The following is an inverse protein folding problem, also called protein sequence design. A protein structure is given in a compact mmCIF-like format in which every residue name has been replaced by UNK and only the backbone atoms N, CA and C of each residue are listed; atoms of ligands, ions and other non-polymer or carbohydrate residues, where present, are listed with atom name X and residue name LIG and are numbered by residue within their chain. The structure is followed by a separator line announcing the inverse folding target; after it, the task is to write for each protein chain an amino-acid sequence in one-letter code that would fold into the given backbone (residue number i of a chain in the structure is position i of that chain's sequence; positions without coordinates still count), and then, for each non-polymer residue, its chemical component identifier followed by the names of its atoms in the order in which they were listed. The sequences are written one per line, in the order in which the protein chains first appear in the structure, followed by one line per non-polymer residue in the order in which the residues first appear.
data_IF_380111654070
#
_entry.id   IF_380111654070
#
_cell.length_a   1.000
_cell.length_b   1.000
_cell.length_c   1.000
_cell.angle_alpha   90.00
_cell.angle_beta   90.00
_cell.angle_gamma   90.00
#
_symmetry.space_group_name_H-M   'P 1'
#
loop_
_entity.id
_entity.type
_entity.pdbx_description
1 polymer ?
#
# COMPACT_ATOMS: atom_id res chain seq x y z
N UNK A 1 -52.34 36.67 -47.10
CA UNK A 1 -51.08 36.24 -46.54
C UNK A 1 -51.19 35.51 -45.98
N UNK A 2 -50.73 34.31 -45.60
CA UNK A 2 -50.58 33.49 -44.50
C UNK A 2 -49.15 33.04 -44.57
N UNK A 3 -48.53 33.21 -43.24
CA UNK A 3 -47.32 33.45 -43.39
C UNK A 3 -46.63 31.78 -42.51
N UNK A 4 -46.50 31.16 -43.27
CA UNK A 4 -46.10 29.66 -42.78
C UNK A 4 -44.65 29.51 -42.04
N UNK A 5 -44.59 29.67 -40.56
CA UNK A 5 -43.62 29.55 -39.85
C UNK A 5 -42.98 27.38 -39.82
N UNK A 6 -42.37 27.53 -40.43
CA UNK A 6 -41.31 26.57 -40.53
C UNK A 6 -40.74 26.25 -39.11
N UNK A 7 -40.89 25.44 -38.47
CA UNK A 7 -40.40 24.88 -36.99
C UNK A 7 -39.38 23.93 -37.42
N UNK A 8 -37.94 24.36 -37.95
CA UNK A 8 -37.03 23.76 -37.68
C UNK A 8 -36.95 23.17 -36.21
N UNK A 9 -37.00 21.87 -36.01
CA UNK A 9 -36.78 20.99 -35.17
C UNK A 9 -35.12 20.42 -35.09
N UNK A 10 -34.53 21.63 -34.28
CA UNK A 10 -32.75 21.06 -34.22
C UNK A 10 -32.65 19.92 -33.50
N UNK A 11 -32.42 18.56 -34.14
CA UNK A 11 -32.28 17.37 -33.35
C UNK A 11 -30.62 17.17 -33.13
N UNK A 12 -30.38 17.89 -32.24
CA UNK A 12 -28.65 17.74 -31.55
C UNK A 12 -28.40 16.21 -31.47
N UNK A 13 -27.45 15.52 -31.91
CA UNK A 13 -27.10 14.26 -32.21
C UNK A 13 -26.46 14.69 -30.57
N UNK A 14 -26.99 13.83 -29.45
CA UNK A 14 -26.37 13.44 -28.10
C UNK A 14 -25.29 12.62 -28.54
N UNK A 15 -24.02 13.85 -28.69
CA UNK A 15 -22.55 12.90 -28.52
C UNK A 15 -22.49 12.31 -27.41
N UNK A 16 -22.25 11.35 -27.49
CA UNK A 16 -21.98 10.21 -26.24
C UNK A 16 -20.83 10.56 -26.49
N UNK A 17 -19.74 11.36 -25.30
CA UNK A 17 -18.65 11.88 -25.36
C UNK A 17 -17.95 9.94 -24.70
N UNK A 18 -17.51 9.47 -25.67
CA UNK A 18 -16.64 8.01 -26.14
C UNK A 18 -15.51 8.45 -25.27
N UNK A 19 -15.30 7.98 -24.36
CA UNK A 19 -14.17 8.53 -22.94
C UNK A 19 -12.59 7.11 -23.25
N UNK A 20 -11.97 7.90 -24.04
CA UNK A 20 -10.73 7.63 -24.45
C UNK A 20 -9.75 7.69 -23.69
N UNK A 21 -8.76 6.75 -23.03
CA UNK A 21 -8.36 7.42 -22.16
C UNK A 21 -6.47 6.43 -22.54
N UNK A 22 -5.54 7.22 -23.12
CA UNK A 22 -4.33 6.76 -23.76
C UNK A 22 -2.68 7.16 -22.64
N UNK A 23 -2.69 6.39 -21.89
CA UNK A 23 -1.38 6.64 -21.19
C UNK A 23 0.23 6.07 -22.03
N UNK A 24 1.01 7.54 -21.88
CA UNK A 24 2.09 7.63 -22.69
C UNK A 24 2.97 7.04 -22.36
N UNK A 25 3.80 6.07 -23.04
CA UNK A 25 5.08 5.16 -23.13
C UNK A 25 6.08 6.26 -21.64
N UNK A 26 6.13 5.29 -20.48
CA UNK A 26 7.00 5.56 -19.18
C UNK A 26 6.00 6.75 -18.68
N UNK A 27 5.07 7.17 -18.95
CA UNK A 27 3.90 7.61 -18.62
C UNK A 27 3.32 7.41 -17.07
N UNK A 28 3.24 8.18 -16.10
CA UNK A 28 2.21 8.15 -15.17
C UNK A 28 0.87 8.95 -15.06
N UNK A 29 -0.61 8.48 -15.43
CA UNK A 29 -1.70 9.06 -15.62
C UNK A 29 -2.23 8.91 -14.45
N UNK A 30 -2.60 9.90 -13.13
CA UNK A 30 -3.88 9.50 -12.33
C UNK A 30 -5.17 9.98 -12.88
N UNK A 31 -6.22 9.04 -12.93
CA UNK A 31 -7.52 8.95 -13.44
C UNK A 31 -8.27 10.40 -12.39
N UNK A 32 -8.60 11.30 -13.52
CA UNK A 32 -9.41 12.19 -12.50
C UNK A 32 -10.91 12.33 -12.29
N UNK A 33 -11.25 11.23 -11.28
CA UNK A 33 -12.80 11.20 -11.25
C UNK A 33 -13.16 11.18 -9.77
N UNK A 34 -14.20 11.44 -9.95
CA UNK A 34 -15.01 11.65 -8.49
C UNK A 34 -15.82 10.55 -8.14
N UNK A 35 -16.25 9.72 -9.55
CA UNK A 35 -17.57 8.76 -10.23
C UNK A 35 -17.05 7.56 -9.52
N UNK A 36 -17.99 6.88 -8.26
CA UNK A 36 -17.74 5.68 -8.37
C UNK A 36 -17.21 4.12 -9.54
N UNK A 37 -18.47 4.74 -10.67
CA UNK A 37 -18.11 4.12 -11.68
C UNK A 37 -18.12 4.98 -12.73
N UNK A 38 -17.06 3.89 -14.00
CA UNK A 38 -16.72 4.76 -15.12
C UNK A 38 -16.42 3.77 -16.16
N UNK A 39 -16.85 3.64 -17.35
CA UNK A 39 -17.17 3.53 -18.55
C UNK A 39 -16.30 3.72 -19.49
N UNK A 40 -15.64 3.19 -19.99
CA UNK A 40 -14.47 3.28 -21.19
C UNK A 40 -14.19 3.21 -22.12
N UNK A 41 -14.25 3.51 -23.41
CA UNK A 41 -14.46 2.80 -24.81
C UNK A 41 -13.19 2.32 -25.01
N UNK A 42 -11.96 2.88 -24.51
CA UNK A 42 -10.43 2.09 -25.05
C UNK A 42 -9.76 3.23 -23.95
N UNK A 43 -9.25 2.00 -23.49
CA UNK A 43 -7.92 2.34 -22.31
C UNK A 43 -6.66 1.45 -23.47
N UNK A 44 -5.88 2.37 -23.59
CA UNK A 44 -4.50 2.27 -23.89
C UNK A 44 -3.56 2.65 -23.16
N UNK A 45 -2.30 1.98 -22.28
CA UNK A 45 -1.75 2.13 -21.62
C UNK A 45 -0.51 1.54 -22.59
N UNK A 46 0.39 2.38 -22.57
CA UNK A 46 1.49 2.18 -23.28
C UNK A 46 2.98 1.43 -22.98
N UNK A 47 3.83 0.62 -23.05
CA UNK A 47 4.95 0.53 -22.96
C UNK A 47 5.64 1.27 -21.23
N UNK A 48 5.74 0.46 -20.30
CA UNK A 48 5.76 1.29 -19.21
C UNK A 48 5.16 1.96 -18.25
N UNK A 49 3.90 2.37 -19.07
CA UNK A 49 2.89 3.10 -18.61
C UNK A 49 2.03 2.54 -17.10
N UNK A 50 2.03 3.63 -16.54
CA UNK A 50 1.58 3.65 -15.14
C UNK A 50 -0.01 4.27 -15.66
N UNK A 51 -1.00 3.85 -14.97
CA UNK A 51 -2.37 4.35 -14.90
C UNK A 51 -2.77 3.88 -13.40
N UNK A 52 -2.94 4.98 -12.71
CA UNK A 52 -3.32 5.12 -11.39
C UNK A 52 -4.95 5.24 -10.67
N UNK A 53 -5.61 4.27 -10.54
CA UNK A 53 -6.45 4.43 -9.98
C UNK A 53 -7.24 4.95 -8.68
N UNK A 54 -7.62 6.04 -8.70
CA UNK A 54 -8.67 6.46 -6.96
C UNK A 54 -9.32 5.45 -6.26
N UNK A 55 -9.44 5.34 -5.37
CA UNK A 55 -9.92 5.32 -4.25
C UNK A 55 -11.29 4.57 -4.21
N UNK A 56 -12.00 6.21 -4.59
CA UNK A 56 -13.57 6.71 -4.58
C UNK A 56 -14.17 5.62 -5.98
N UNK A 57 -13.15 5.07 -6.97
CA UNK A 57 -13.84 4.26 -7.98
C UNK A 57 -13.55 2.53 -7.45
N UNK A 58 -15.06 2.33 -7.70
CA UNK A 58 -15.28 0.80 -7.44
C UNK A 58 -15.96 0.09 -9.01
N UNK A 59 -16.07 0.24 -9.64
CA UNK A 59 -15.97 -0.28 -10.69
C UNK A 59 -15.80 0.68 -11.81
N UNK A 60 -14.85 0.32 -12.63
CA UNK A 60 -14.27 0.67 -14.36
C UNK A 60 -14.15 -0.86 -15.40
N UNK A 61 -15.31 -0.29 -16.18
CA UNK A 61 -15.98 -0.75 -17.74
C UNK A 61 -15.28 -0.58 -18.86
N UNK A 62 -14.02 -1.42 -19.47
CA UNK A 62 -13.08 -1.65 -20.62
C UNK A 62 -13.99 -1.94 -21.69
N UNK A 63 -14.54 -1.40 -22.95
CA UNK A 63 -14.72 -2.12 -23.99
C UNK A 63 -13.52 -2.62 -24.85
N UNK A 64 -12.76 -1.91 -24.90
CA UNK A 64 -11.28 -2.11 -25.38
C UNK A 64 -9.94 -1.87 -24.62
N UNK A 65 -9.99 -3.13 -23.96
CA UNK A 65 -8.23 -2.67 -23.39
C UNK A 65 -6.96 -2.82 -24.22
N UNK A 66 -6.20 -2.23 -23.96
CA UNK A 66 -4.76 -2.27 -24.67
C UNK A 66 -3.27 -2.33 -23.40
N UNK A 67 -3.10 -3.30 -22.99
CA UNK A 67 -1.64 -3.32 -22.37
C UNK A 67 -0.82 -3.44 -23.27
N UNK A 68 0.28 -2.59 -22.94
CA UNK A 68 1.77 -2.66 -24.01
C UNK A 68 2.78 -3.19 -22.65
N UNK A 69 3.97 -3.43 -23.30
CA UNK A 69 4.75 -4.31 -22.19
C UNK A 69 5.19 -3.60 -20.82
N UNK A 70 5.12 -4.18 -19.61
CA UNK A 70 5.39 -4.23 -18.48
C UNK A 70 4.76 -2.71 -18.56
N UNK A 71 3.77 -2.44 -19.01
CA UNK A 71 2.30 -1.67 -18.53
C UNK A 71 1.45 -2.16 -17.31
N UNK A 72 0.96 -1.01 -16.46
CA UNK A 72 0.69 -1.17 -15.14
C UNK A 72 -0.45 -0.34 -14.52
N UNK A 73 -1.34 -1.10 -14.64
CA UNK A 73 -2.98 -0.55 -13.43
C UNK A 73 -2.17 -0.63 -12.14
N UNK A 74 -2.74 0.51 -11.23
CA UNK A 74 -2.06 0.27 -10.08
C UNK A 74 -3.29 1.06 -9.42
N UNK A 75 -4.25 0.63 -8.44
CA UNK A 75 -5.31 0.31 -7.91
C UNK A 75 -5.14 0.85 -6.46
N UNK A 76 -5.77 2.18 -6.08
CA UNK A 76 -4.90 2.68 -4.50
C UNK A 76 -5.96 2.14 -3.82
N UNK A 77 -5.76 1.69 -2.29
CA UNK A 77 -5.88 0.77 -1.39
C UNK A 77 -7.36 1.36 -0.64
N UNK A 78 -8.66 0.32 -1.11
CA UNK A 78 -9.71 0.76 -0.43
C UNK A 78 -10.69 -0.14 0.38
N UNK A 79 -11.34 0.42 1.37
CA UNK A 79 -12.10 -0.84 1.83
C UNK A 79 -13.40 -1.62 0.79
N UNK A 80 -13.46 -0.79 -0.02
CA UNK A 80 -14.44 -1.34 -1.06
C UNK A 80 -14.00 -1.91 -2.17
N UNK A 81 -14.31 -3.12 -2.54
CA UNK A 81 -14.01 -4.38 -3.87
C UNK A 81 -14.27 -3.34 -5.35
N UNK A 82 -13.08 -3.62 -5.72
CA UNK A 82 -12.94 -2.77 -7.25
C UNK A 82 -13.54 -3.90 -8.04
N UNK A 83 -13.88 -3.91 -9.10
CA UNK A 83 -14.61 -4.47 -10.59
C UNK A 83 -14.17 -4.05 -11.72
N UNK A 84 -13.25 -4.58 -12.04
CA UNK A 84 -13.19 -4.22 -13.92
C UNK A 84 -13.55 -5.34 -14.58
N UNK A 85 -13.88 -5.24 -15.51
CA UNK A 85 -14.79 -5.28 -16.67
C UNK A 85 -14.68 -5.12 -17.66
N UNK A 86 -13.85 -6.08 -18.44
CA UNK A 86 -13.28 -6.08 -20.36
C UNK A 86 -13.75 -6.87 -21.19
N UNK A 87 -14.40 -5.89 -22.05
CA UNK A 87 -15.09 -7.26 -23.31
C UNK A 87 -13.83 -7.35 -24.09
N UNK A 88 -12.73 -6.68 -24.54
CA UNK A 88 -11.63 -7.21 -25.46
C UNK A 88 -10.62 -6.81 -25.33
N UNK A 89 -9.55 -7.14 -25.37
CA UNK A 89 -8.31 -6.76 -25.53
C UNK A 89 -7.08 -7.50 -25.71
N UNK A 90 -6.16 -6.73 -25.70
CA UNK A 90 -4.70 -7.49 -25.71
C UNK A 90 -3.60 -6.72 -24.64
N UNK A 91 -3.36 -8.16 -24.11
CA UNK A 91 -2.19 -7.54 -22.64
C UNK A 91 -0.59 -8.51 -23.10
N UNK A 92 0.05 -7.62 -23.30
CA UNK A 92 1.48 -7.73 -23.66
C UNK A 92 2.46 -8.38 -22.38
N UNK A 93 3.21 -9.08 -22.86
CA UNK A 93 3.95 -9.28 -21.41
C UNK A 93 4.87 -8.55 -20.24
N UNK A 94 4.72 -8.97 -19.29
CA UNK A 94 5.34 -8.26 -18.02
C UNK A 94 4.20 -7.42 -17.69
N UNK A 95 2.74 -7.21 -17.99
CA UNK A 95 1.58 -6.29 -17.66
C UNK A 95 1.19 -6.59 -16.60
N UNK A 96 1.11 -5.55 -15.15
CA UNK A 96 0.55 -5.61 -14.23
C UNK A 96 -0.94 -5.16 -13.58
N UNK A 97 -1.35 -5.61 -13.12
CA UNK A 97 -2.40 -5.23 -12.51
C UNK A 97 -2.28 -4.78 -10.55
N UNK A 98 -2.01 -4.15 -9.93
CA UNK A 98 -1.76 -3.93 -8.68
C UNK A 98 -2.67 -3.24 -8.15
N UNK A 99 -3.15 -3.98 -7.07
CA UNK A 99 -4.26 -3.42 -5.77
C UNK A 99 -3.97 -3.80 -4.08
N UNK A 100 -2.32 -3.26 -4.10
CA UNK A 100 -1.49 -3.53 -2.79
C UNK A 100 -2.35 -3.07 -1.69
N UNK A 101 -2.05 -3.82 -0.79
CA UNK A 101 -2.32 -2.78 0.79
C UNK A 101 -1.54 -1.92 0.87
N UNK A 102 -1.81 -0.75 1.74
CA UNK A 102 -0.76 -0.10 2.34
C UNK A 102 -0.07 0.10 2.94
N UNK A 103 1.42 0.20 3.19
CA UNK A 103 2.22 0.05 4.60
C UNK A 103 1.40 0.47 5.75
N UNK A 104 1.81 -0.19 6.51
CA UNK A 104 1.40 0.78 8.38
C UNK A 104 2.57 1.93 8.63
N UNK A 105 1.75 2.73 8.95
CA UNK A 105 2.66 3.74 9.83
C UNK A 105 2.63 3.97 11.07
N UNK A 106 3.82 4.46 12.28
CA UNK A 106 3.24 4.20 13.45
C UNK A 106 2.19 4.85 14.14
N UNK A 107 1.32 5.69 12.86
CA UNK A 107 -0.08 6.45 13.54
C UNK A 107 -0.87 5.72 12.94
N UNK A 108 -0.85 4.53 11.95
CA UNK A 108 -2.22 3.63 11.09
C UNK A 108 -1.54 2.33 10.60
N UNK A 109 -2.53 1.17 11.16
CA UNK A 109 -2.06 0.15 10.79
C UNK A 109 -1.55 0.08 9.40
N UNK A 110 -1.36 -0.91 8.96
CA UNK A 110 -1.21 -1.82 7.55
C UNK A 110 -2.68 -2.34 6.93
N UNK A 111 -2.69 -1.37 5.60
CA UNK A 111 -4.36 -2.15 5.21
C UNK A 111 -4.19 -3.15 4.30
N UNK A 112 -5.14 -3.96 4.25
CA UNK A 112 -5.12 -5.14 3.26
C UNK A 112 -4.98 -5.06 1.98
N UNK A 113 -4.84 -6.37 1.14
CA UNK A 113 -4.61 -5.96 -0.71
C UNK A 113 -6.27 -5.27 -0.61
N UNK A 114 -6.35 -4.82 -1.46
CA UNK A 114 -8.41 -4.30 -2.17
C UNK A 114 -8.27 -5.56 -2.66
N UNK A 115 -9.64 -6.14 -2.06
CA UNK A 115 -10.41 -7.28 -2.87
C UNK A 115 -10.84 -7.02 -4.54
N UNK A 116 -10.44 -7.85 -5.40
CA UNK A 116 -10.68 -7.53 -6.62
C UNK A 116 -11.91 -8.41 -7.49
N UNK A 117 -12.43 -7.74 -8.34
CA UNK A 117 -13.38 -8.78 -9.16
C UNK A 117 -13.06 -8.68 -10.34
N UNK A 118 -12.16 -9.36 -11.22
CA UNK A 118 -11.86 -8.98 -12.53
C UNK A 118 -12.63 -10.19 -13.88
N UNK A 119 -13.46 -9.46 -14.67
CA UNK A 119 -13.80 -10.07 -16.01
C UNK A 119 -13.14 -10.30 -17.02
N UNK A 120 -12.53 -10.42 -17.92
CA UNK A 120 -11.88 -10.64 -19.20
C UNK A 120 -12.82 -11.72 -20.09
N UNK A 121 -13.64 -11.11 -21.04
CA UNK A 121 -14.24 -11.57 -21.70
C UNK A 121 -13.08 -12.16 -23.20
N UNK A 122 -13.21 -11.29 -24.36
CA UNK A 122 -12.35 -11.80 -25.42
C UNK A 122 -10.94 -10.89 -25.13
N UNK A 123 -9.79 -11.56 -24.27
CA UNK A 123 -8.83 -10.80 -24.63
C UNK A 123 -7.73 -11.75 -24.21
N UNK A 124 -6.73 -11.60 -25.39
CA UNK A 124 -5.22 -12.25 -25.59
C UNK A 124 -4.12 -11.74 -24.43
N UNK A 125 -3.64 -12.73 -23.37
CA UNK A 125 -2.90 -12.18 -22.84
C UNK A 125 -1.41 -12.65 -23.23
N UNK A 126 -0.29 -12.21 -23.37
CA UNK A 126 1.52 -13.12 -22.94
C UNK A 126 1.91 -13.61 -21.67
N UNK A 127 1.49 -12.61 -20.72
CA UNK A 127 1.73 -12.17 -19.25
C UNK A 127 0.98 -11.27 -18.81
N UNK A 128 0.51 -11.76 -17.29
CA UNK A 128 -0.33 -10.52 -16.78
C UNK A 128 0.13 -11.59 -15.26
N UNK A 129 0.65 -10.17 -14.11
CA UNK A 129 0.49 -10.37 -12.88
C UNK A 129 -0.41 -9.58 -11.71
N UNK A 130 -1.49 -10.04 -11.51
CA UNK A 130 -2.13 -10.06 -10.07
C UNK A 130 -1.21 -9.61 -8.56
N UNK A 131 -1.04 -8.02 -8.30
CA UNK A 131 -0.43 -8.36 -7.25
C UNK A 131 -1.32 -7.45 -6.01
N UNK A 132 -1.87 -8.37 -5.28
CA UNK A 132 -3.08 -7.87 -4.41
C UNK A 132 -2.88 -8.28 -2.98
N UNK A 133 -0.90 -8.36 -2.48
CA UNK A 133 -0.56 -8.69 -1.42
C UNK A 133 -1.36 -7.46 -0.11
N UNK A 134 -1.45 -7.84 1.09
CA UNK A 134 -1.49 -6.99 2.51
C UNK A 134 0.22 -5.73 1.83
N UNK A 135 -0.60 -5.03 2.98
CA UNK A 135 0.46 -3.98 3.40
C UNK A 135 1.67 -4.81 4.38
N UNK A 136 2.88 -3.76 4.51
CA UNK A 136 3.47 -4.46 5.48
C UNK A 136 3.50 -3.47 6.96
N UNK A 137 3.43 -4.07 7.90
CA UNK A 137 3.38 -3.09 9.74
C UNK A 137 4.59 -2.50 9.61
N UNK A 138 4.34 -1.29 10.64
CA UNK A 138 5.41 -0.65 10.90
C UNK A 138 6.26 -1.19 11.73
N UNK A 139 7.58 -0.86 11.56
CA UNK A 139 8.68 -0.71 12.73
C UNK A 139 8.12 -0.65 14.11
N UNK A 140 8.34 -1.36 15.14
CA UNK A 140 7.99 -0.43 16.85
C UNK A 140 8.90 0.61 16.59
N UNK A 141 9.11 1.63 17.47
CA UNK A 141 9.92 2.68 17.63
C UNK A 141 11.15 2.39 18.81
N UNK A 142 12.11 2.65 18.46
CA UNK A 142 13.40 2.74 19.63
C UNK A 142 13.12 3.28 20.81
N UNK A 143 13.27 2.61 22.12
CA UNK A 143 13.70 3.05 23.15
C UNK A 143 14.86 4.15 23.58
N UNK A 144 14.30 5.28 24.02
CA UNK A 144 15.26 6.38 23.95
C UNK A 144 16.20 5.72 25.63
N UNK A 145 17.85 6.23 25.70
CA UNK A 145 18.55 5.80 26.18
C UNK A 145 18.77 6.75 27.47
N UNK A 146 18.75 5.96 28.52
CA UNK A 146 18.81 7.01 29.71
C UNK A 146 19.94 7.74 30.01
N UNK A 147 19.15 8.67 30.86
CA UNK A 147 20.32 10.25 30.57
C UNK A 147 21.43 9.76 32.01
N UNK A 148 22.86 9.99 31.60
CA UNK A 148 23.74 9.85 32.75
C UNK A 148 23.39 10.68 34.24
N UNK A 149 23.70 9.69 35.00
CA UNK A 149 23.68 10.07 36.73
C UNK A 149 24.98 11.46 37.00
N UNK A 150 24.69 12.02 37.27
CA UNK A 150 25.21 13.20 37.78
C UNK A 150 26.23 12.83 39.04
N UNK A 151 27.53 13.01 38.84
CA UNK A 151 28.99 13.07 39.45
C UNK A 151 28.87 13.47 41.29
N UNK A 152 29.19 12.96 42.39
CA UNK A 152 29.07 13.88 43.27
C UNK A 152 29.55 15.39 43.68
N UNK A 153 29.33 16.13 44.19
CA UNK A 153 29.79 17.26 44.60
C UNK A 153 30.72 17.15 45.84
N UNK A 154 31.93 17.92 45.95
CA UNK A 154 32.94 18.09 47.20
C UNK A 154 32.49 18.46 48.30
N UNK A 155 31.53 19.75 48.30
CA UNK A 155 30.56 20.06 49.45
C UNK A 155 28.73 20.02 49.43
N UNK A 156 27.94 19.41 48.47
CA UNK A 156 26.88 19.04 48.48
C UNK A 156 26.69 18.06 47.46
N UNK A 157 26.08 17.15 47.47
CA UNK A 157 25.56 16.15 47.10
C UNK A 157 26.67 14.42 46.25
N UNK A 158 25.39 13.64 46.82
CA UNK A 158 25.89 12.37 46.62
C UNK A 158 25.96 12.23 44.71
N UNK A 159 26.92 11.26 44.10
CA UNK A 159 26.38 10.94 43.13
C UNK A 159 24.92 10.17 42.69
N UNK A 160 24.06 10.60 41.57
CA UNK A 160 23.37 10.05 41.42
C UNK A 160 23.01 8.95 40.17
N UNK A 161 22.48 8.00 40.44
CA UNK A 161 22.09 6.83 39.83
C UNK A 161 21.47 7.31 38.11
N UNK A 162 22.64 6.23 37.17
CA UNK A 162 21.66 7.14 35.72
C UNK A 162 20.23 6.47 35.79
N UNK A 163 19.82 6.76 35.22
CA UNK A 163 18.57 7.10 34.49
C UNK A 163 18.43 5.25 33.52
N UNK A 164 17.20 4.13 33.65
CA UNK A 164 16.89 3.32 33.05
C UNK A 164 16.58 3.69 31.71
N UNK A 165 16.83 3.23 30.63
CA UNK A 165 17.20 3.06 29.57
C UNK A 165 15.34 2.85 28.92
N UNK A 166 14.42 3.20 27.80
CA UNK A 166 13.21 2.77 27.84
C UNK A 166 12.64 1.43 26.84
N UNK A 167 11.61 1.00 26.95
CA UNK A 167 11.51 0.27 26.17
C UNK A 167 11.63 0.06 24.60
N UNK A 168 11.74 -0.75 24.12
CA UNK A 168 11.91 -0.49 22.59
C UNK A 168 9.78 -0.41 22.11
N UNK A 169 9.52 -0.01 21.62
CA UNK A 169 7.80 -0.25 21.10
C UNK A 169 7.66 -1.55 20.32
N UNK A 170 6.52 -2.48 20.41
CA UNK A 170 6.28 -3.46 18.92
C UNK A 170 6.38 -3.28 17.45
N UNK A 171 7.27 -3.80 17.29
CA UNK A 171 6.12 -3.84 16.07
C UNK A 171 4.71 -4.21 14.99
N UNK A 172 3.77 -3.42 14.19
CA UNK A 172 2.77 -3.29 13.89
C UNK A 172 2.92 -4.77 13.29
N UNK A 173 1.59 -5.60 13.17
CA UNK A 173 1.11 -6.54 12.14
C UNK A 173 0.84 -5.75 11.13
N UNK A 174 1.45 -7.16 10.03
CA UNK A 174 1.36 -6.86 8.60
C UNK A 174 -0.15 -7.45 8.46
N UNK A 175 -0.81 -6.98 7.19
CA UNK A 175 -1.97 -6.71 6.70
C UNK A 175 -2.99 -7.73 5.73
N UNK A 176 -3.46 -8.35 6.06
CA UNK A 176 -3.72 -9.56 5.31
C UNK A 176 -4.07 -9.17 3.55
N UNK A 177 -3.46 -9.97 2.58
CA UNK A 177 -4.05 -10.32 0.85
C UNK A 177 -4.94 -10.54 0.66
N UNK A 178 -5.38 -10.02 -0.48
CA UNK A 178 -6.50 -9.26 -1.14
C UNK A 178 -7.49 -10.65 -1.27
N UNK A 179 -8.74 -11.11 -1.34
CA UNK A 179 -10.05 -11.64 -1.85
C UNK A 179 -10.03 -11.56 -3.69
N UNK A 180 -9.58 -11.98 -4.71
CA UNK A 180 -9.63 -11.90 -5.91
C UNK A 180 -10.68 -13.12 -6.28
N UNK A 181 -11.77 -12.48 -7.11
CA UNK A 181 -12.18 -13.55 -8.08
C UNK A 181 -12.35 -12.87 -9.73
N UNK A 182 -12.01 -13.90 -10.08
CA UNK A 182 -11.80 -14.00 -11.82
C UNK A 182 -12.18 -14.41 -12.67
N UNK A 183 -13.07 -13.70 -13.85
CA UNK A 183 -13.82 -14.54 -14.37
C UNK A 183 -13.33 -14.60 -15.57
N UNK A 184 -12.73 -15.68 -16.51
CA UNK A 184 -12.31 -16.04 -17.30
C UNK A 184 -12.45 -16.90 -18.48
N UNK A 185 -12.48 -16.74 -19.87
CA UNK A 185 -13.13 -17.52 -20.86
C UNK A 185 -11.86 -18.93 -20.76
N UNK A 186 -12.95 -20.06 -21.12
CA UNK A 186 -12.30 -21.33 -20.84
C UNK A 186 -11.18 -21.61 -21.67
N UNK A 187 -10.52 -21.07 -22.60
CA UNK A 187 -9.94 -21.04 -23.75
C UNK A 187 -8.52 -20.03 -23.16
N UNK A 188 -8.93 -19.29 -22.00
CA UNK A 188 -7.53 -18.64 -21.63
C UNK A 188 -6.68 -19.47 -21.04
N UNK A 189 -5.50 -18.92 -21.22
CA UNK A 189 -4.52 -19.94 -20.97
C UNK A 189 -3.85 -19.49 -19.42
N UNK A 190 -4.44 -20.52 -18.58
CA UNK A 190 -3.49 -20.56 -17.60
C UNK A 190 -2.15 -20.10 -16.71
N UNK A 191 -1.84 -20.55 -17.65
CA UNK A 191 0.67 -20.31 -17.57
C UNK A 191 0.40 -18.46 -17.79
N UNK A 192 -0.25 -17.77 -18.49
CA UNK A 192 -0.03 -16.57 -18.16
C UNK A 192 -0.44 -15.38 -17.04
N UNK A 193 -0.98 -15.98 -16.21
CA UNK A 193 -1.36 -15.34 -14.98
C UNK A 193 -0.47 -16.16 -13.82
N UNK A 194 -0.50 -14.83 -13.29
CA UNK A 194 0.71 -15.28 -11.87
C UNK A 194 -1.00 -13.85 -10.61
N UNK A 195 -0.76 -14.76 -9.84
CA UNK A 195 -1.26 -13.76 -8.54
C UNK A 195 -0.64 -14.02 -7.54
N UNK A 196 -0.40 -12.66 -7.37
CA UNK A 196 0.39 -12.59 -5.58
C UNK A 196 -0.72 -11.65 -4.89
N UNK A 197 -0.71 -12.82 -3.85
CA UNK A 197 -1.74 -12.41 -2.36
C UNK A 197 -1.67 -12.75 -1.15
N UNK A 198 -0.29 -12.77 -1.05
CA UNK A 198 0.57 -13.04 0.20
C UNK A 198 0.09 -11.63 1.51
N UNK A 199 0.13 -12.38 2.43
CA UNK A 199 -0.33 -11.16 3.73
C UNK A 199 1.21 -10.30 3.66
N UNK A 200 1.45 -9.01 4.33
CA UNK A 200 2.24 -8.08 4.46
C UNK A 200 2.70 -8.39 5.48
N UNK A 201 4.34 -8.36 5.48
CA UNK A 201 5.13 -8.70 6.80
C UNK A 201 4.86 -8.08 7.87
N UNK A 202 4.65 -8.35 9.28
CA UNK A 202 4.67 -7.81 10.11
C UNK A 202 5.80 -7.08 10.63
N UNK A 203 5.93 -5.79 11.18
CA UNK A 203 7.12 -4.83 11.70
C UNK A 203 8.07 -5.61 12.52
N UNK A 204 9.08 -4.72 12.27
CA UNK A 204 10.23 -5.30 13.00
C UNK A 204 10.05 -4.53 14.50
N UNK A 205 10.40 -5.34 15.58
CA UNK A 205 10.66 -4.91 17.25
C UNK A 205 11.44 -3.33 17.29
N UNK A 206 11.11 -2.84 18.24
CA UNK A 206 12.03 -1.71 18.43
C UNK A 206 13.17 -1.78 19.41
N UNK A 207 14.61 -1.41 19.04
CA UNK A 207 15.54 -1.68 20.02
C UNK A 207 15.11 -0.75 21.36
N UNK A 208 15.63 -1.62 22.37
CA UNK A 208 15.66 -1.11 23.72
C UNK A 208 17.01 -0.02 23.74
N UNK A 209 16.66 1.20 24.68
CA UNK A 209 17.55 2.10 24.94
C UNK A 209 18.12 1.40 26.13
N UNK A 210 19.59 1.73 26.09
CA UNK A 210 20.54 1.95 26.71
C UNK A 210 20.27 2.51 27.92
N UNK A 211 20.78 2.07 29.69
CA UNK A 211 20.87 2.58 30.73
C UNK A 211 21.86 3.75 30.51
N UNK A 212 21.70 4.65 31.21
CA UNK A 212 22.57 5.81 31.68
C UNK A 212 23.50 5.07 32.58
N UNK A 213 24.80 5.89 31.95
CA UNK A 213 25.98 5.65 33.39
C UNK A 213 25.67 6.49 34.79
N UNK A 214 25.97 6.12 35.83
CA UNK A 214 25.96 6.20 36.88
C UNK A 214 27.15 7.18 37.29
N UNK A 215 26.65 8.09 37.92
CA UNK A 215 28.09 9.33 38.18
C UNK A 215 28.76 8.88 38.85
N UNK A 216 30.39 9.40 38.13
CA UNK A 216 31.39 8.61 38.81
C UNK A 216 31.66 9.61 40.10
N UNK A 217 32.42 8.55 40.99
CA UNK A 217 33.20 8.63 42.35
C UNK A 217 33.97 10.07 42.10
N UNK A 218 33.87 11.01 43.15
CA UNK A 218 35.07 12.41 43.05
C UNK A 218 35.77 12.19 44.58
N UNK A 219 37.51 12.09 44.21
CA UNK A 219 38.08 12.69 45.21
C UNK A 219 38.09 14.12 45.83
N UNK A 220 38.28 14.28 47.00
CA UNK A 220 37.99 15.36 47.67
C UNK A 220 39.29 15.66 48.69
N UNK A 221 39.26 16.43 49.28
CA UNK A 221 40.76 17.11 50.04
C UNK A 221 40.86 15.91 51.34
N UNK A 222 39.92 15.91 51.51
CA UNK A 222 39.85 14.91 52.99
C UNK A 222 39.01 13.78 52.90
N UNK A 223 37.87 13.91 51.76
CA UNK A 223 37.29 12.41 51.48
C UNK A 223 37.32 12.01 50.19
N UNK A 224 36.15 11.05 49.88
CA UNK A 224 35.63 10.81 48.45
C UNK A 224 34.82 10.65 48.61
N UNK A 225 33.55 11.12 47.71
CA UNK A 225 32.21 10.52 46.84
C UNK A 225 32.20 9.72 46.30
N UNK A 226 31.55 8.29 46.90
CA UNK A 226 30.75 7.03 46.11
C UNK A 226 30.52 7.60 44.57
N UNK A 227 30.52 6.92 43.60
CA UNK A 227 30.21 6.41 42.55
C UNK A 227 28.71 6.08 42.51
N UNK A 228 27.63 6.28 41.71
CA UNK A 228 26.37 5.60 41.70
C UNK A 228 26.59 4.67 40.49
N UNK A 229 25.23 3.65 40.55
CA UNK A 229 25.46 2.45 39.48
C UNK A 229 24.67 3.46 38.32
N UNK A 230 24.79 2.51 37.48
CA UNK A 230 24.26 2.87 36.34
C UNK A 230 23.10 2.59 36.20
N UNK A 231 22.29 2.74 35.34
CA UNK A 231 20.56 2.44 34.63
C UNK A 231 20.31 1.32 33.84
N UNK A 232 19.30 0.52 34.06
CA UNK A 232 19.37 -0.56 32.96
C UNK A 232 18.89 -0.85 32.20
N UNK A 233 19.21 -1.26 31.04
CA UNK A 233 18.83 -1.09 29.76
C UNK A 233 17.14 -1.37 29.41
N UNK A 234 16.63 -0.63 28.75
CA UNK A 234 15.31 -1.17 28.23
C UNK A 234 14.94 -2.83 27.77
N UNK A 235 14.00 -3.22 27.58
CA UNK A 235 13.34 -4.44 26.57
C UNK A 235 13.21 -3.89 25.50
N UNK A 236 13.79 -5.09 24.63
CA UNK A 236 13.06 -4.86 22.95
C UNK A 236 11.96 -5.30 22.64
N UNK A 237 11.15 -4.70 21.90
CA UNK A 237 9.61 -4.82 21.52
C UNK A 237 9.62 -6.20 20.90
N UNK A 238 8.51 -6.61 20.70
CA UNK A 238 8.07 -7.55 20.11
C UNK A 238 7.95 -7.48 18.44
N UNK A 239 8.64 -8.35 17.91
CA UNK A 239 8.17 -7.96 15.98
C UNK A 239 6.48 -8.62 16.19
N UNK A 240 6.14 -7.58 15.18
CA UNK A 240 4.69 -7.84 14.39
C UNK A 240 4.76 -9.07 13.58
N UNK A 241 3.17 -9.91 13.55
CA UNK A 241 2.88 -10.77 13.68
C UNK A 241 3.03 -10.40 11.72
N UNK A 242 3.09 -11.82 10.76
CA UNK A 242 3.02 -11.59 9.75
C UNK A 242 1.28 -11.68 9.07
N UNK A 243 0.90 -10.65 7.91
CA UNK A 243 -0.42 -11.11 7.81
C UNK A 243 -0.87 -12.14 7.00
N UNK A 244 -2.29 -12.85 7.03
CA UNK A 244 -2.88 -13.89 6.62
C UNK A 244 -2.78 -13.43 4.73
N UNK A 245 -2.22 -14.84 3.81
CA UNK A 245 -2.06 -14.77 2.84
C UNK A 245 -4.12 -14.48 1.72
N UNK A 246 -4.37 -14.06 1.35
CA UNK A 246 -5.56 -14.42 0.82
C UNK A 246 -6.12 -15.27 -0.44
N UNK A 247 -7.07 -15.02 -0.73
CA UNK A 247 -7.33 -16.18 -1.94
C UNK A 247 -8.02 -15.79 -2.76
N UNK A 248 -8.10 -16.62 -4.14
CA UNK A 248 -8.54 -16.46 -5.66
C UNK A 248 -10.18 -17.85 -5.52
N UNK A 249 -10.51 -17.36 -6.61
CA UNK A 249 -11.77 -17.41 -6.94
C UNK A 249 -11.75 -17.60 -8.70
N UNK A 250 -11.56 -18.81 -8.92
CA UNK A 250 -11.40 -18.40 -10.66
C UNK A 250 -12.54 -19.19 -11.07
N UNK A 251 -13.45 -18.39 -11.95
CA UNK A 251 -14.75 -18.74 -12.51
C UNK A 251 -14.14 -19.17 -14.23
N UNK A 252 -14.67 -20.01 -14.62
CA UNK A 252 -14.38 -20.20 -16.33
C UNK A 252 -15.89 -20.23 -17.08
N UNK A 253 -15.80 -19.55 -17.80
CA UNK A 253 -17.07 -19.17 -18.44
C UNK A 253 -16.80 -19.18 -20.09
#
# INVERSE_FOLDING_TARGET
MRNLMLLAALFSPLALAQAVIEVAPHGVMRLPTTASTLHIERLRIAEHGTLLIPANLTEMRVAELHLGRDARIAIAPAEQAFRLEVASGEIASGAQISARGARGTPQQPALPGRTLSIRLQAVVAESLLLDARGGNGAPGYAGLDGADGQAGGCTWGQASRGHDGQNGGDGQEGAAGAQVRLELPVDFPAQVLQVRLDGGAGGLAGQAGQGGRGGLSKGCLLYSTQGAGDGRPGQVGNAGAAGPSGSVDLLRF
#
